data_IF_137579750211
#
_entry.id   IF_137579750211
#
_cell.length_a   1.000
_cell.length_b   1.000
_cell.length_c   1.000
_cell.angle_alpha   90.00
_cell.angle_beta   90.00
_cell.angle_gamma   90.00
#
_symmetry.space_group_name_H-M   'P 1'
#
loop_
_entity.id
_entity.type
_entity.pdbx_description
1 polymer ?
#
# COMPACT_ATOMS: atom_id res chain seq x y z
N UNK A 1 28.01 -30.93 -43.40
CA UNK A 1 29.05 -31.05 -42.68
C UNK A 1 30.11 -30.87 -42.04
N UNK A 2 29.85 -30.56 -41.06
CA UNK A 2 30.84 -30.74 -39.88
C UNK A 2 29.95 -29.97 -38.32
N UNK A 3 29.83 -31.07 -37.41
CA UNK A 3 29.44 -31.28 -36.38
C UNK A 3 30.63 -30.38 -35.22
N UNK A 4 29.98 -29.35 -34.18
CA UNK A 4 30.57 -28.78 -33.52
C UNK A 4 30.15 -28.76 -31.87
N UNK A 5 30.08 -30.51 -31.23
CA UNK A 5 29.35 -30.53 -29.98
C UNK A 5 29.76 -29.31 -28.84
N UNK A 6 29.05 -28.60 -28.21
CA UNK A 6 29.75 -27.83 -26.96
C UNK A 6 28.79 -28.90 -25.39
N UNK A 7 30.45 -29.03 -24.98
CA UNK A 7 30.10 -29.90 -23.58
C UNK A 7 29.68 -29.58 -22.13
N UNK A 8 28.22 -29.88 -21.70
CA UNK A 8 28.16 -29.37 -21.07
C UNK A 8 28.89 -29.65 -19.53
N UNK A 9 28.85 -28.57 -18.67
CA UNK A 9 29.81 -29.19 -17.51
C UNK A 9 29.38 -28.97 -15.79
N UNK A 10 28.43 -29.75 -15.94
CA UNK A 10 27.63 -29.74 -14.78
C UNK A 10 28.71 -29.96 -13.73
N UNK A 11 28.77 -28.43 -12.74
CA UNK A 11 28.99 -28.49 -10.97
C UNK A 11 28.50 -28.95 -10.08
N UNK A 12 28.62 -29.96 -10.01
CA UNK A 12 28.27 -30.74 -8.43
C UNK A 12 28.52 -29.92 -7.00
N UNK A 13 27.71 -29.22 -6.40
CA UNK A 13 27.87 -28.55 -5.51
C UNK A 13 27.79 -29.34 -4.04
N UNK A 14 28.77 -29.83 -3.37
CA UNK A 14 29.08 -30.60 -1.71
C UNK A 14 28.66 -30.03 -1.09
N UNK A 15 27.49 -31.24 -0.57
CA UNK A 15 26.52 -31.07 0.75
C UNK A 15 28.27 -30.78 2.36
N UNK A 16 28.63 -29.60 2.52
CA UNK A 16 29.27 -30.26 4.06
C UNK A 16 28.01 -30.17 5.24
N UNK A 17 28.29 -31.27 5.63
CA UNK A 17 27.51 -31.75 7.05
C UNK A 17 28.22 -31.07 8.26
N UNK A 18 27.04 -30.69 8.73
CA UNK A 18 28.04 -30.01 10.58
C UNK A 18 27.16 -31.04 11.98
N UNK A 19 27.69 -31.85 12.64
CA UNK A 19 26.88 -32.29 13.71
C UNK A 19 26.65 -31.87 14.89
N UNK A 20 25.80 -32.36 15.38
CA UNK A 20 25.14 -32.47 16.82
C UNK A 20 25.55 -31.19 17.55
N UNK A 21 24.22 -30.68 18.25
CA UNK A 21 24.36 -30.61 19.60
C UNK A 21 23.20 -30.89 20.33
N UNK A 22 23.03 -31.14 21.47
CA UNK A 22 22.05 -32.29 21.86
C UNK A 22 21.99 -31.10 23.23
N UNK A 23 20.45 -30.80 23.32
CA UNK A 23 20.34 -30.28 24.91
C UNK A 23 19.05 -29.45 25.07
N UNK A 24 18.80 -30.88 25.51
CA UNK A 24 17.58 -30.83 27.34
C UNK A 24 16.25 -29.82 26.59
N UNK A 25 15.47 -30.51 26.51
CA UNK A 25 13.95 -30.07 27.24
C UNK A 25 13.54 -30.01 28.36
N UNK A 26 13.27 -28.82 28.58
CA UNK A 26 12.45 -28.91 30.10
C UNK A 26 11.38 -28.54 29.81
N UNK A 27 10.43 -29.16 30.28
CA UNK A 27 8.85 -29.47 30.23
C UNK A 27 8.45 -28.15 31.62
N UNK A 28 8.08 -27.48 31.63
CA UNK A 28 7.04 -26.88 32.98
C UNK A 28 6.12 -27.25 33.00
N UNK A 29 5.83 -28.00 33.60
CA UNK A 29 4.47 -28.47 34.64
C UNK A 29 4.17 -27.60 35.50
N UNK A 30 2.99 -26.62 35.05
CA UNK A 30 2.64 -25.61 35.95
C UNK A 30 1.42 -26.43 36.71
N UNK A 31 1.17 -27.14 37.67
CA UNK A 31 0.06 -27.69 38.43
C UNK A 31 -0.41 -26.58 39.13
N UNK A 32 -1.60 -26.34 38.90
CA UNK A 32 -2.49 -25.35 39.78
C UNK A 32 -3.49 -26.19 41.48
N UNK A 33 -2.70 -25.36 42.17
CA UNK A 33 -3.66 -25.27 43.58
C UNK A 33 -4.25 -24.71 43.92
N UNK A 34 -5.47 -25.01 44.38
CA UNK A 34 -6.91 -24.56 44.61
C UNK A 34 -6.78 -23.76 46.25
N UNK A 35 -6.53 -22.54 46.53
CA UNK A 35 -6.81 -22.16 47.91
C UNK A 35 -6.47 -20.60 47.57
N UNK A 36 -7.06 -19.19 47.10
CA UNK A 36 -7.07 -18.47 48.00
C UNK A 36 -8.20 -17.28 47.45
N UNK A 37 -9.02 -17.27 48.38
CA UNK A 37 -10.22 -15.95 48.41
C UNK A 37 -9.18 -14.39 48.50
N UNK A 38 -9.15 -13.80 47.63
CA UNK A 38 -9.35 -12.15 48.30
C UNK A 38 -10.56 -11.68 47.99
N UNK A 39 -10.46 -11.20 49.46
CA UNK A 39 -12.31 -10.41 49.15
C UNK A 39 -11.76 -8.84 48.60
N UNK A 40 -12.39 -8.85 47.82
CA UNK A 40 -12.16 -7.38 46.87
C UNK A 40 -13.33 -6.34 47.46
N UNK A 41 -13.02 -5.55 47.97
CA UNK A 41 -13.78 -4.65 48.24
C UNK A 41 -13.93 -3.43 46.97
N UNK A 42 -15.23 -3.67 46.66
CA UNK A 42 -15.50 -3.06 45.29
C UNK A 42 -16.02 -1.55 45.11
N UNK A 43 -14.81 -0.81 44.71
CA UNK A 43 -15.15 0.61 44.41
C UNK A 43 -15.83 0.77 43.23
N UNK A 44 -16.99 1.47 42.94
CA UNK A 44 -17.81 1.64 41.69
C UNK A 44 -16.44 2.38 40.49
N UNK A 45 -15.36 3.02 41.02
CA UNK A 45 -14.55 3.44 40.33
C UNK A 45 -13.40 2.82 39.42
N UNK A 46 -12.95 1.60 40.36
CA UNK A 46 -12.28 0.85 39.66
C UNK A 46 -13.10 -0.61 38.27
N UNK A 47 -14.43 -0.53 38.03
CA UNK A 47 -15.45 -1.71 37.44
C UNK A 47 -15.27 -0.65 35.98
N UNK A 48 -15.59 0.65 36.65
CA UNK A 48 -15.70 1.57 35.09
C UNK A 48 -14.20 1.64 34.20
N UNK A 49 -12.92 1.92 34.69
CA UNK A 49 -12.18 2.15 34.51
C UNK A 49 -11.49 0.41 33.39
N UNK A 50 -12.10 -0.76 34.29
CA UNK A 50 -11.64 -1.97 33.80
C UNK A 50 -13.03 -2.55 32.21
N UNK A 51 -13.98 -2.07 32.77
CA UNK A 51 -15.16 -2.31 31.48
C UNK A 51 -14.30 -0.83 30.74
N UNK A 52 -13.94 0.06 30.69
CA UNK A 52 -13.75 1.08 29.82
C UNK A 52 -12.45 0.23 29.00
N UNK A 53 -11.22 -0.43 30.07
CA UNK A 53 -10.07 -1.14 29.76
C UNK A 53 -10.79 -2.20 28.74
N UNK A 54 -11.67 -3.24 28.91
CA UNK A 54 -12.22 -4.70 27.98
C UNK A 54 -13.07 -4.16 27.10
N UNK A 55 -13.71 -3.11 27.15
CA UNK A 55 -14.44 -2.41 25.75
C UNK A 55 -13.28 -1.51 25.00
N UNK A 56 -12.71 -1.48 25.13
CA UNK A 56 -11.07 -1.15 24.30
C UNK A 56 -9.92 -2.28 23.80
N UNK A 57 -9.99 -3.36 24.85
CA UNK A 57 -10.06 -4.65 24.40
C UNK A 57 -10.52 -5.62 23.28
N UNK A 58 -11.83 -4.84 23.17
CA UNK A 58 -12.73 -5.48 21.74
C UNK A 58 -12.71 -5.06 20.80
N UNK A 59 -11.79 -3.33 20.46
CA UNK A 59 -12.25 -2.67 19.39
C UNK A 59 -11.09 -2.57 18.37
N UNK A 60 -11.23 -3.52 17.22
CA UNK A 60 -10.40 -3.41 15.58
C UNK A 60 -9.04 -4.13 16.04
N UNK A 61 -9.04 -5.60 16.05
CA UNK A 61 -8.12 -6.35 15.55
C UNK A 61 -7.91 -5.86 14.05
N UNK A 62 -7.01 -5.07 13.64
CA UNK A 62 -6.07 -4.66 12.60
C UNK A 62 -5.52 -6.26 12.12
N UNK A 63 -5.53 -6.95 10.84
CA UNK A 63 -4.76 -8.22 10.45
C UNK A 63 -3.92 -6.91 9.74
N UNK A 64 -2.89 -8.41 9.57
CA UNK A 64 -1.55 -7.86 9.41
C UNK A 64 -0.91 -9.11 8.02
N UNK A 65 -0.11 -8.55 7.03
CA UNK A 65 0.60 -9.78 5.87
C UNK A 65 1.75 -9.30 6.01
N UNK A 66 2.42 -10.40 6.16
CA UNK A 66 4.03 -10.52 5.86
C UNK A 66 4.50 -10.33 4.24
N UNK A 67 5.10 -9.70 4.40
CA UNK A 67 5.68 -9.06 2.98
C UNK A 67 6.46 -10.84 2.65
N UNK A 68 6.14 -11.63 1.72
CA UNK A 68 7.10 -12.27 1.26
C UNK A 68 8.76 -12.59 1.08
N UNK A 69 9.59 -13.40 1.43
CA UNK A 69 10.96 -13.49 1.03
C UNK A 69 11.46 -12.42 1.89
N UNK A 70 11.00 -11.55 3.23
CA UNK A 70 11.29 -10.49 3.50
C UNK A 70 10.92 -10.51 5.64
N UNK A 71 11.59 -9.67 6.22
CA UNK A 71 11.08 -9.62 7.76
C UNK A 71 9.67 -8.45 8.14
N UNK A 72 8.90 -7.73 6.79
CA UNK A 72 8.05 -6.67 7.09
C UNK A 72 7.08 -7.23 7.23
N UNK A 73 6.51 -6.81 7.71
CA UNK A 73 4.78 -7.26 8.52
C UNK A 73 4.30 -5.94 8.43
N UNK A 74 2.65 -5.95 7.32
CA UNK A 74 2.67 -4.56 7.00
C UNK A 74 0.75 -4.94 7.68
N UNK A 75 0.13 -3.73 8.03
CA UNK A 75 -1.36 -3.66 8.44
C UNK A 75 -2.14 -3.78 6.76
N UNK A 76 -3.14 -4.37 6.90
CA UNK A 76 -3.99 -4.72 5.51
C UNK A 76 -4.41 -3.42 5.48
N UNK A 77 -4.94 -2.57 6.01
CA UNK A 77 -5.00 -0.90 6.07
C UNK A 77 -4.11 -0.13 5.90
N UNK A 78 -3.69 0.80 5.38
CA UNK A 78 -2.25 1.82 5.25
C UNK A 78 -2.94 3.15 5.52
N UNK A 79 -1.60 4.37 5.67
CA UNK A 79 -2.10 5.40 6.01
C UNK A 79 -1.41 6.02 4.77
N UNK A 80 -1.84 6.71 3.90
CA UNK A 80 -0.85 7.20 2.65
C UNK A 80 -0.69 8.76 3.17
N UNK A 81 0.27 9.45 3.18
CA UNK A 81 0.67 10.32 3.46
C UNK A 81 0.71 11.19 2.53
N UNK A 82 0.58 11.53 1.42
CA UNK A 82 -0.04 12.22 0.04
C UNK A 82 -1.13 13.42 0.67
N UNK A 83 -2.23 12.75 1.07
CA UNK A 83 -3.48 13.35 1.58
C UNK A 83 -3.07 14.55 2.68
N UNK A 84 -1.91 14.81 3.80
CA UNK A 84 -1.62 15.44 4.40
C UNK A 84 -0.60 16.47 4.66
N UNK A 85 -0.14 16.11 3.41
CA UNK A 85 1.41 16.50 2.90
C UNK A 85 1.79 17.38 2.03
N UNK A 86 0.46 17.20 0.55
CA UNK A 86 0.80 17.86 -0.36
C UNK A 86 -0.42 19.09 -0.73
N UNK A 87 -1.15 19.31 -0.34
CA UNK A 87 -2.36 20.58 -0.05
C UNK A 87 -3.26 20.14 -1.39
N UNK A 88 -3.16 18.67 -2.11
CA UNK A 88 -3.84 18.29 -2.99
C UNK A 88 -5.61 17.83 -2.75
N UNK A 89 -5.92 17.65 -1.28
CA UNK A 89 -6.89 17.25 -0.61
C UNK A 89 -7.13 18.02 0.42
N UNK A 90 -7.16 19.51 0.58
CA UNK A 90 -7.15 20.12 1.47
C UNK A 90 -5.92 20.65 2.10
N UNK A 91 -5.76 21.32 3.44
CA UNK A 91 -4.88 21.94 4.07
C UNK A 91 -4.55 21.55 5.44
N UNK A 92 -3.39 21.01 5.77
CA UNK A 92 -3.06 20.46 6.73
C UNK A 92 -2.13 21.04 7.92
N UNK A 93 -2.33 21.00 9.00
CA UNK A 93 -1.19 22.04 9.80
C UNK A 93 -0.47 20.45 10.52
N UNK A 94 0.62 20.80 10.37
CA UNK A 94 1.61 19.47 11.51
C UNK A 94 0.43 19.05 12.33
N UNK A 95 -0.02 19.40 13.32
CA UNK A 95 -0.97 19.39 13.92
C UNK A 95 -1.82 18.17 14.14
N UNK A 96 -2.50 18.69 12.90
CA UNK A 96 -3.70 18.04 12.23
C UNK A 96 -2.87 16.90 11.49
N UNK A 97 -2.13 16.90 10.92
CA UNK A 97 -1.58 15.55 10.59
C UNK A 97 -1.08 14.73 11.14
N UNK A 98 -0.35 14.96 12.43
CA UNK A 98 -0.28 14.26 13.70
C UNK A 98 -1.09 13.91 14.50
N UNK A 99 -2.27 14.18 15.04
CA UNK A 99 -3.35 13.61 14.81
C UNK A 99 -4.15 12.26 14.29
N UNK A 100 -4.16 12.79 12.91
CA UNK A 100 -4.73 11.90 11.75
C UNK A 100 -3.58 10.55 12.07
N UNK A 101 -2.32 10.50 12.33
CA UNK A 101 -1.24 9.58 11.83
C UNK A 101 -1.42 9.02 13.39
N UNK A 102 -1.57 9.61 14.27
CA UNK A 102 -1.63 8.89 15.88
C UNK A 102 -2.89 7.88 16.21
N UNK A 103 -4.13 8.63 15.55
CA UNK A 103 -5.12 8.09 15.46
C UNK A 103 -4.80 6.48 14.89
N UNK A 104 -4.78 7.12 13.10
CA UNK A 104 -4.56 5.69 12.83
C UNK A 104 -3.55 4.76 13.44
N UNK A 105 -2.44 4.75 13.70
CA UNK A 105 -1.51 3.87 14.43
C UNK A 105 -2.23 3.60 15.98
N UNK A 106 -2.71 4.05 16.58
CA UNK A 106 -3.58 3.58 17.79
C UNK A 106 -5.14 2.73 17.36
N UNK A 107 -5.23 2.35 16.10
CA UNK A 107 -6.18 1.97 15.64
C UNK A 107 -5.66 0.89 15.22
N UNK A 108 -4.10 0.54 15.25
CA UNK A 108 -3.49 -0.45 14.69
C UNK A 108 -2.78 -0.51 13.13
N UNK A 109 -3.46 0.97 12.79
CA UNK A 109 -2.24 0.95 11.64
C UNK A 109 -0.94 0.75 11.69
N UNK A 110 -0.34 0.45 10.81
CA UNK A 110 1.18 0.16 10.86
C UNK A 110 2.06 0.42 9.89
N UNK A 111 1.28 0.67 8.41
CA UNK A 111 2.21 1.11 7.18
C UNK A 111 1.74 2.24 6.79
N UNK A 112 3.03 3.36 7.11
CA UNK A 112 2.40 5.14 6.44
C UNK A 112 3.36 5.04 4.89
N UNK A 113 2.88 5.34 3.68
CA UNK A 113 3.04 5.20 2.89
C UNK A 113 3.22 6.80 2.37
N UNK A 114 4.45 7.26 2.10
CA UNK A 114 5.29 8.60 1.84
C UNK A 114 5.81 8.42 0.44
N UNK A 115 6.69 9.35 -0.15
CA UNK A 115 7.58 9.81 -0.67
C UNK A 115 8.37 11.36 -0.42
N UNK A 116 9.43 10.88 -1.33
CA UNK A 116 10.48 12.02 -1.08
C UNK A 116 9.80 13.50 -1.45
N UNK A 117 9.09 13.43 -2.83
CA UNK A 117 8.17 14.27 -3.50
C UNK A 117 7.14 14.94 -3.09
N UNK A 118 6.37 14.15 -1.99
CA UNK A 118 5.10 14.71 -0.89
C UNK A 118 5.49 15.87 -0.49
N UNK A 119 4.80 16.97 -0.36
CA UNK A 119 5.07 18.04 0.05
C UNK A 119 6.68 18.49 0.16
N UNK A 120 7.90 18.03 -0.68
CA UNK A 120 9.18 17.92 -0.78
C UNK A 120 9.56 17.55 0.11
N UNK A 121 9.64 16.16 0.66
CA UNK A 121 10.42 15.41 1.86
C UNK A 121 9.15 15.64 2.92
N UNK A 122 8.39 16.73 2.92
CA UNK A 122 7.45 17.21 4.03
C UNK A 122 6.82 15.74 4.91
N UNK A 123 6.28 14.82 4.03
CA UNK A 123 5.50 13.45 4.43
C UNK A 123 6.90 12.59 4.87
N UNK A 124 7.95 12.66 4.88
CA UNK A 124 9.21 11.91 5.36
C UNK A 124 9.42 12.93 6.60
N UNK A 125 9.47 13.94 6.88
CA UNK A 125 9.76 14.65 7.73
C UNK A 125 8.55 14.73 8.91
N UNK A 126 7.61 14.37 8.72
CA UNK A 126 6.46 14.23 9.62
C UNK A 126 6.02 13.27 10.17
N UNK A 127 6.63 11.46 9.71
CA UNK A 127 6.55 10.34 9.88
C UNK A 127 7.63 10.26 10.68
N UNK A 128 9.20 10.79 10.49
CA UNK A 128 9.87 11.24 11.71
C UNK A 128 9.86 11.83 13.05
N UNK A 129 9.35 13.00 12.77
CA UNK A 129 8.61 13.54 13.85
C UNK A 129 8.03 12.79 14.95
N UNK A 130 6.21 12.56 14.03
CA UNK A 130 5.43 11.91 15.12
C UNK A 130 5.71 10.50 15.59
N UNK A 131 7.03 9.80 14.84
CA UNK A 131 6.75 8.63 15.65
C UNK A 131 8.65 8.13 15.81
N UNK A 132 9.03 9.28 16.05
CA UNK A 132 10.46 9.29 16.79
C UNK A 132 11.11 8.20 17.63
N UNK A 133 10.06 8.35 19.03
CA UNK A 133 10.50 7.58 19.81
C UNK A 133 9.53 5.93 19.59
N UNK A 134 9.08 5.57 18.55
CA UNK A 134 8.44 4.96 18.39
C UNK A 134 8.55 3.97 16.58
N UNK A 135 10.05 4.32 16.19
CA UNK A 135 9.87 3.74 15.02
C UNK A 135 9.62 2.75 14.80
N UNK A 136 10.28 1.95 15.72
CA UNK A 136 10.15 0.31 15.09
C UNK A 136 8.61 -0.39 15.63
N UNK A 137 7.66 0.62 15.93
CA UNK A 137 6.69 -0.23 15.93
C UNK A 137 5.89 0.29 14.49
N UNK A 138 6.02 1.12 13.76
CA UNK A 138 5.71 1.54 12.50
C UNK A 138 6.38 0.65 11.25
N UNK A 139 5.70 0.63 9.88
CA UNK A 139 6.61 0.26 8.74
C UNK A 139 6.11 1.62 7.82
N UNK A 140 7.29 1.79 7.68
CA UNK A 140 7.70 3.12 6.40
C UNK A 140 7.59 3.05 4.59
N UNK A 141 6.68 2.98 4.15
CA UNK A 141 6.94 2.71 2.73
C UNK A 141 7.14 4.33 2.15
N UNK A 142 8.54 4.34 1.77
CA UNK A 142 8.92 5.59 0.70
C UNK A 142 8.87 5.22 -0.61
N UNK A 143 9.19 6.17 -1.66
CA UNK A 143 9.53 6.63 -2.69
C UNK A 143 10.22 7.37 -3.39
N UNK A 144 11.30 7.20 -4.17
CA UNK A 144 12.66 7.93 -4.75
C UNK A 144 12.93 7.91 -6.39
N UNK A 145 13.06 8.73 -6.99
CA UNK A 145 13.29 8.74 -8.37
C UNK A 145 13.00 10.25 -9.03
N UNK A 146 12.77 10.75 -8.52
CA UNK A 146 12.14 12.64 -8.59
C UNK A 146 13.46 13.39 -8.38
N UNK A 147 14.16 14.15 -9.25
CA UNK A 147 15.00 15.25 -8.96
C UNK A 147 14.47 16.61 -8.29
N UNK A 148 13.53 16.51 -7.18
CA UNK A 148 12.55 17.87 -7.05
C UNK A 148 13.60 18.86 -6.41
N UNK A 149 14.72 18.17 -5.70
CA UNK A 149 15.79 19.52 -5.26
C UNK A 149 16.62 20.23 -6.18
N UNK A 150 17.02 20.15 -7.59
CA UNK A 150 18.09 20.22 -8.52
C UNK A 150 16.60 21.48 -9.29
N UNK A 151 15.64 21.42 -9.51
CA UNK A 151 14.66 21.68 -10.01
C UNK A 151 13.58 22.40 -9.44
N UNK A 152 13.86 23.55 -8.42
CA UNK A 152 13.56 24.25 -7.80
C UNK A 152 12.67 24.31 -6.73
N UNK A 153 12.15 22.81 -5.91
CA UNK A 153 11.86 22.56 -5.11
C UNK A 153 9.87 23.06 -4.88
N UNK A 154 10.03 23.21 -5.76
CA UNK A 154 8.20 23.09 -5.50
C UNK A 154 7.25 22.59 -6.75
N UNK A 155 6.29 21.72 -6.78
CA UNK A 155 5.48 21.15 -7.41
C UNK A 155 4.49 22.21 -7.56
N UNK A 156 4.61 23.15 -8.29
CA UNK A 156 3.58 24.44 -8.52
C UNK A 156 2.71 24.00 -9.71
N UNK A 157 2.03 23.32 -9.76
CA UNK A 157 0.48 23.21 -10.68
C UNK A 157 1.12 21.87 -11.28
N UNK A 158 0.79 21.86 -12.69
CA UNK A 158 0.96 19.98 -13.33
C UNK A 158 2.36 20.58 -14.14
N UNK A 159 3.61 20.87 -13.40
CA UNK A 159 4.75 20.86 -14.13
C UNK A 159 5.44 19.69 -13.81
N UNK A 160 5.66 18.93 -14.52
CA UNK A 160 6.51 17.62 -14.19
C UNK A 160 7.89 17.72 -13.32
N UNK A 161 8.17 16.96 -12.62
CA UNK A 161 9.48 17.21 -12.12
C UNK A 161 10.17 15.88 -12.83
N UNK A 162 11.62 16.55 -13.33
CA UNK A 162 12.26 15.79 -14.01
C UNK A 162 12.72 14.31 -12.98
N UNK A 163 12.96 13.39 -13.89
CA UNK A 163 13.20 11.51 -13.01
C UNK A 163 14.86 11.74 -12.85
N UNK A 164 15.44 10.68 -12.01
CA UNK A 164 16.62 10.45 -12.26
C UNK A 164 16.74 9.34 -11.40
N UNK A 165 16.86 8.32 -12.19
CA UNK A 165 17.24 6.61 -11.54
C UNK A 165 18.50 6.18 -11.44
N UNK A 166 19.87 7.31 -11.86
CA UNK A 166 21.11 6.99 -11.80
C UNK A 166 21.65 6.54 -10.52
N UNK A 167 22.55 5.25 -10.46
CA UNK A 167 22.67 4.94 -9.23
C UNK A 167 23.38 5.85 -7.90
N UNK A 168 23.77 6.74 -8.76
CA UNK A 168 24.43 7.89 -7.46
C UNK A 168 23.29 8.29 -7.17
N UNK A 169 22.47 8.97 -7.89
CA UNK A 169 21.30 9.69 -7.12
C UNK A 169 20.23 9.11 -6.73
N UNK A 170 20.06 7.42 -6.74
CA UNK A 170 19.32 6.54 -5.78
C UNK A 170 20.20 6.74 -4.54
N UNK A 171 21.51 6.44 -4.51
CA UNK A 171 22.06 6.32 -3.23
C UNK A 171 21.71 7.63 -2.41
N UNK A 172 21.98 8.91 -2.98
CA UNK A 172 21.86 10.38 -2.73
C UNK A 172 20.64 10.77 -2.23
N UNK A 173 19.22 9.79 -3.07
CA UNK A 173 18.29 10.20 -2.34
C UNK A 173 17.72 9.64 -1.55
N UNK A 174 18.22 7.68 -1.22
CA UNK A 174 17.90 7.12 0.20
C UNK A 174 18.61 7.52 1.38
N UNK A 175 20.04 8.07 1.05
CA UNK A 175 20.25 8.71 2.28
C UNK A 175 19.50 9.97 3.23
N UNK A 176 18.88 11.10 1.83
CA UNK A 176 18.11 11.36 2.10
C UNK A 176 16.97 11.92 2.76
N UNK A 177 16.27 10.40 2.78
CA UNK A 177 15.33 10.00 2.43
C UNK A 177 15.48 9.79 4.59
N UNK A 178 16.49 9.00 5.10
CA UNK A 178 16.86 8.46 5.86
C UNK A 178 17.34 9.28 6.62
N UNK A 179 17.56 10.34 6.54
CA UNK A 179 18.07 11.53 7.42
C UNK A 179 15.94 12.21 7.48
N UNK A 180 15.44 12.61 7.04
CA UNK A 180 14.26 13.15 7.13
C UNK A 180 13.09 12.42 7.89
N UNK A 181 13.56 10.95 7.42
CA UNK A 181 12.93 9.90 8.58
C UNK A 181 13.62 9.91 9.97
N UNK A 182 14.59 10.05 9.87
CA UNK A 182 15.35 10.39 11.47
C UNK A 182 15.57 8.24 11.87
N UNK A 183 15.61 8.01 11.26
CA UNK A 183 16.50 6.46 11.02
C UNK A 183 17.49 5.76 9.99
N UNK A 184 18.15 4.73 10.44
CA UNK A 184 19.07 4.32 9.48
C UNK A 184 19.10 3.29 8.75
N UNK A 185 17.30 2.54 9.15
CA UNK A 185 16.41 1.86 7.92
C UNK A 185 15.28 2.43 7.72
N UNK A 186 14.83 2.07 6.17
CA UNK A 186 13.73 2.20 5.53
C UNK A 186 13.12 0.82 5.63
N UNK A 187 11.59 0.84 5.83
CA UNK A 187 11.26 -0.77 5.78
C UNK A 187 10.62 -0.98 4.11
N UNK A 188 10.18 -0.24 3.50
CA UNK A 188 9.94 -0.49 1.70
C UNK A 188 10.49 0.87 0.99
N UNK A 189 11.53 0.55 0.14
CA UNK A 189 12.06 1.77 -0.74
C UNK A 189 11.21 1.10 -1.73
N UNK A 190 10.90 2.15 -2.55
CA UNK A 190 10.05 1.76 -3.88
C UNK A 190 10.89 2.93 -4.69
N UNK A 191 11.13 2.33 -6.00
CA UNK A 191 10.69 3.71 -7.52
C UNK A 191 9.91 4.07 -8.01
N UNK A 192 10.24 5.72 -7.77
CA UNK A 192 8.78 6.11 -8.17
C UNK A 192 8.12 6.42 -9.46
N UNK A 193 7.47 5.84 -10.26
CA UNK A 193 6.81 5.82 -11.31
C UNK A 193 7.69 5.80 -12.34
N UNK A 194 8.20 4.36 -12.43
CA UNK A 194 8.91 3.94 -13.26
C UNK A 194 8.46 3.92 -14.57
N UNK A 195 8.95 3.48 -15.50
CA UNK A 195 9.00 3.97 -17.05
C UNK A 195 9.56 2.21 -17.46
N UNK A 196 9.75 1.86 -19.29
CA UNK A 196 10.07 0.90 -19.39
C UNK A 196 11.26 1.04 -19.50
N UNK A 197 12.42 1.90 -19.18
CA UNK A 197 13.78 2.14 -19.43
C UNK A 197 14.31 2.14 -18.06
N UNK A 198 13.36 2.28 -16.92
CA UNK A 198 13.79 1.67 -15.52
C UNK A 198 13.58 0.03 -15.47
N UNK A 199 12.58 -0.29 -15.97
CA UNK A 199 12.51 -1.82 -15.87
C UNK A 199 13.55 -2.56 -16.76
N UNK A 200 14.13 -1.78 -17.87
CA UNK A 200 15.09 -2.44 -18.51
C UNK A 200 16.60 -2.11 -18.23
N UNK A 201 17.00 -1.16 -17.68
CA UNK A 201 17.95 -0.65 -16.32
C UNK A 201 18.53 -1.62 -15.46
N UNK A 202 19.53 -2.72 -15.73
CA UNK A 202 19.95 -3.57 -14.69
C UNK A 202 20.74 -2.74 -13.48
N UNK A 203 21.54 -1.46 -14.16
CA UNK A 203 22.35 -0.33 -12.68
C UNK A 203 21.33 0.17 -11.69
N UNK A 204 19.70 0.23 -12.15
CA UNK A 204 18.82 0.48 -11.11
C UNK A 204 18.02 -0.21 -10.01
N UNK A 205 18.33 -1.62 -10.58
CA UNK A 205 18.16 -2.62 -9.82
C UNK A 205 18.93 -3.67 -8.98
N UNK A 206 20.23 -3.45 -9.68
CA UNK A 206 21.49 -3.69 -8.51
C UNK A 206 21.57 -2.48 -7.53
N UNK A 207 21.09 -1.12 -8.06
CA UNK A 207 21.75 -0.37 -6.57
C UNK A 207 20.51 -0.53 -5.81
N UNK A 208 19.10 -1.05 -6.29
CA UNK A 208 18.02 -1.51 -4.81
C UNK A 208 18.65 -2.61 -4.23
N UNK A 209 18.68 -3.85 -4.85
CA UNK A 209 19.77 -4.97 -4.16
C UNK A 209 20.96 -4.96 -3.23
N UNK A 210 21.94 -3.71 -3.81
CA UNK A 210 23.02 -3.11 -3.19
C UNK A 210 22.15 -2.48 -1.73
N UNK A 211 21.17 -1.74 -1.38
CA UNK A 211 20.87 -0.61 -0.57
C UNK A 211 20.17 -1.74 0.28
N UNK A 212 19.13 -2.78 0.11
CA UNK A 212 19.29 -3.83 0.45
C UNK A 212 20.10 -4.71 1.57
N UNK A 213 21.00 -5.30 0.70
CA UNK A 213 22.56 -6.20 1.31
C UNK A 213 22.84 -5.19 2.27
N UNK A 214 22.78 -3.63 2.24
CA UNK A 214 23.97 -2.96 3.12
C UNK A 214 22.85 -2.98 4.53
N UNK A 215 21.81 -3.17 4.43
CA UNK A 215 20.83 -2.97 5.49
C UNK A 215 20.14 -1.83 5.54
N UNK A 216 20.12 -0.71 4.59
CA UNK A 216 19.49 0.73 4.42
C UNK A 216 18.23 0.32 4.23
N UNK A 217 17.52 -0.43 3.46
CA UNK A 217 16.57 -0.93 3.41
C UNK A 217 15.85 -2.27 3.79
N UNK A 218 14.68 -3.20 4.55
CA UNK A 218 14.31 -4.10 4.30
C UNK A 218 13.27 -4.57 3.52
N UNK A 219 12.75 -4.14 2.09
CA UNK A 219 12.46 -4.42 0.86
C UNK A 219 12.15 -3.55 -0.13
N UNK A 220 12.51 -3.67 -1.31
CA UNK A 220 12.62 -2.85 -1.88
C UNK A 220 11.51 -3.12 -3.18
N UNK A 221 11.09 -2.31 -4.02
CA UNK A 221 10.17 -2.75 -5.25
C UNK A 221 10.01 -1.14 -6.31
N UNK A 222 8.72 -1.28 -6.51
CA UNK A 222 8.54 0.03 -7.30
C UNK A 222 6.94 0.37 -7.62
N UNK A 223 6.41 1.94 -7.60
CA UNK A 223 5.43 2.27 -7.59
C UNK A 223 5.17 2.68 -9.25
N UNK A 224 3.61 2.43 -10.09
CA UNK A 224 3.59 2.50 -11.22
C UNK A 224 3.06 3.77 -11.27
N UNK A 225 2.97 4.61 -12.39
CA UNK A 225 2.38 5.75 -12.41
C UNK A 225 1.40 6.39 -11.94
N UNK A 226 1.25 8.23 -12.10
CA UNK A 226 0.03 8.84 -11.26
C UNK A 226 -1.30 8.05 -11.88
N UNK A 227 -0.98 7.63 -12.52
CA UNK A 227 -2.58 7.52 -13.96
C UNK A 227 -3.28 5.99 -13.96
N UNK A 228 -4.30 5.77 -14.06
CA UNK A 228 -4.63 4.38 -14.50
C UNK A 228 -4.01 4.37 -15.73
N UNK A 229 -3.03 3.02 -16.08
CA UNK A 229 -2.48 2.13 -17.28
C UNK A 229 -0.97 1.82 -16.98
N UNK A 230 -0.21 1.96 -17.48
CA UNK A 230 1.26 1.29 -16.96
C UNK A 230 1.12 0.25 -17.08
N UNK A 231 0.76 -1.01 -17.70
CA UNK A 231 0.18 -2.25 -18.00
C UNK A 231 1.60 -2.83 -18.69
N UNK A 232 2.36 -2.19 -19.13
CA UNK A 232 3.90 -2.78 -19.59
C UNK A 232 4.87 -2.61 -18.93
N UNK A 233 5.04 -1.78 -18.42
CA UNK A 233 5.73 -1.33 -17.12
C UNK A 233 5.51 -2.16 -16.23
N UNK A 234 4.50 -2.89 -15.53
CA UNK A 234 3.66 -3.35 -14.41
C UNK A 234 4.26 -4.88 -14.84
N UNK A 235 3.96 -5.40 -16.29
CA UNK A 235 3.97 -6.58 -16.01
C UNK A 235 5.41 -7.38 -16.57
N UNK A 236 6.16 -6.35 -17.26
CA UNK A 236 7.58 -6.17 -17.52
C UNK A 236 8.56 -6.18 -16.17
N UNK A 237 8.23 -5.45 -15.38
CA UNK A 237 8.93 -5.41 -13.93
C UNK A 237 8.84 -6.41 -13.40
N UNK A 238 8.09 -7.09 -13.28
CA UNK A 238 7.59 -8.50 -12.47
C UNK A 238 7.91 -9.56 -13.31
N UNK A 239 7.96 -9.71 -14.98
CA UNK A 239 8.74 -10.48 -15.02
C UNK A 239 10.53 -10.76 -15.24
N UNK A 240 10.51 -9.53 -15.66
CA UNK A 240 12.41 -9.24 -15.58
C UNK A 240 12.98 -9.54 -14.47
N UNK A 241 12.08 -8.92 -13.97
CA UNK A 241 12.90 -8.21 -12.46
C UNK A 241 12.68 -8.91 -11.05
N UNK A 242 13.24 -9.21 -9.68
CA UNK A 242 13.17 -9.78 -8.81
C UNK A 242 12.73 -8.85 -7.73
N UNK A 243 12.00 -8.73 -7.11
CA UNK A 243 11.11 -7.50 -6.53
C UNK A 243 10.52 -7.76 -5.13
N UNK A 244 9.90 -7.44 -3.99
CA UNK A 244 9.18 -8.07 -3.48
C UNK A 244 7.60 -6.55 -2.94
N UNK A 245 7.61 -5.44 -3.81
CA UNK A 245 6.48 -4.92 -3.86
C UNK A 245 6.44 -4.15 -4.96
N UNK A 246 4.90 -4.08 -5.64
CA UNK A 246 4.67 -3.11 -6.84
C UNK A 246 3.19 -2.45 -6.06
N UNK A 247 3.44 -0.99 -6.48
CA UNK A 247 2.50 0.00 -5.79
C UNK A 247 1.82 0.30 -7.28
N UNK A 248 0.76 -0.14 -7.39
CA UNK A 248 -0.37 0.37 -8.84
C UNK A 248 -2.00 0.82 -8.12
N UNK A 249 -2.60 1.26 -8.84
CA UNK A 249 -4.19 1.51 -8.83
C UNK A 249 -5.18 0.52 -9.32
N UNK A 250 -5.85 0.16 -8.42
CA UNK A 250 -7.07 -1.00 -8.63
C UNK A 250 -7.95 -1.03 -7.47
N UNK A 251 -9.60 -0.68 -7.99
CA UNK A 251 -10.42 -0.70 -6.72
C UNK A 251 -11.35 -1.22 -7.70
N UNK A 252 -12.91 -1.51 -7.14
CA UNK A 252 -13.80 -2.31 -7.89
C UNK A 252 -14.09 -1.39 -8.89
N UNK A 253 -13.93 -0.06 -9.38
CA UNK A 253 -14.40 0.94 -10.38
C UNK A 253 -13.06 0.42 -11.85
N UNK A 254 -11.91 0.46 -11.09
CA UNK A 254 -10.92 0.36 -12.19
C UNK A 254 -10.11 -0.85 -11.59
N UNK A 255 -10.34 -2.03 -12.34
CA UNK A 255 -10.11 -2.94 -12.35
C UNK A 255 -8.63 -3.21 -13.28
N UNK A 256 -8.73 -2.73 -14.22
CA UNK A 256 -7.90 -2.88 -15.64
C UNK A 256 -6.78 -1.52 -15.19
N UNK A 257 -5.43 -1.57 -15.63
CA UNK A 257 -4.86 -3.18 -15.66
C UNK A 257 -4.20 -3.86 -14.65
N UNK A 258 -4.66 -3.38 -13.54
CA UNK A 258 -4.18 -3.59 -12.16
C UNK A 258 -4.44 -5.22 -12.01
N UNK A 259 -5.58 -5.78 -12.28
CA UNK A 259 -5.80 -7.23 -12.83
C UNK A 259 -4.58 -8.45 -13.25
N UNK A 260 -4.01 -7.80 -14.36
CA UNK A 260 -3.65 -8.07 -15.34
C UNK A 260 -1.82 -8.52 -14.59
N UNK A 261 -1.96 -7.17 -14.19
CA UNK A 261 -0.51 -7.37 -13.36
C UNK A 261 -0.36 -7.87 -12.22
N UNK A 262 -1.47 -7.92 -11.37
CA UNK A 262 -1.23 -9.15 -10.24
C UNK A 262 -1.32 -10.63 -10.91
N UNK A 263 -1.93 -10.69 -12.27
CA UNK A 263 -1.72 -12.12 -12.78
C UNK A 263 -0.55 -12.14 -13.39
N UNK A 264 0.44 -11.35 -13.74
CA UNK A 264 1.62 -11.67 -14.21
C UNK A 264 2.48 -12.24 -13.33
N UNK A 265 1.92 -11.68 -12.04
CA UNK A 265 3.17 -12.59 -10.49
C UNK A 265 3.03 -14.21 -10.52
N UNK A 266 1.23 -14.69 -10.89
CA UNK A 266 1.34 -15.75 -10.85
C UNK A 266 1.80 -16.66 -12.12
N UNK A 267 1.53 -15.90 -13.27
CA UNK A 267 1.89 -16.47 -14.79
C UNK A 267 3.40 -16.78 -14.75
N UNK A 268 4.24 -15.67 -14.07
CA UNK A 268 5.83 -15.76 -14.07
C UNK A 268 6.31 -16.57 -12.50
N UNK A 269 5.67 -17.22 -11.43
CA UNK A 269 5.95 -17.42 -10.57
C UNK A 269 6.73 -17.11 -9.36
N UNK A 270 6.22 -15.56 -9.46
CA UNK A 270 6.94 -14.48 -8.58
C UNK A 270 6.20 -14.11 -7.41
N UNK A 271 7.22 -14.01 -6.48
CA UNK A 271 6.53 -13.59 -4.87
C UNK A 271 6.32 -12.50 -4.52
N UNK A 272 6.32 -11.54 -5.31
CA UNK A 272 5.90 -10.09 -5.40
C UNK A 272 4.48 -10.09 -4.77
N UNK A 273 4.58 -8.91 -3.79
CA UNK A 273 3.21 -8.45 -3.53
C UNK A 273 2.93 -7.32 -4.00
N UNK A 274 1.58 -6.89 -3.48
CA UNK A 274 0.82 -5.59 -4.12
C UNK A 274 0.40 -4.59 -2.79
N UNK A 275 0.60 -3.12 -3.31
CA UNK A 275 0.32 -1.94 -1.99
C UNK A 275 -0.74 -1.29 -3.32
N UNK A 276 -2.28 -1.69 -2.97
CA UNK A 276 -2.95 -0.91 -3.95
C UNK A 276 -3.02 1.02 -2.97
N UNK A 277 -3.02 1.68 -4.26
CA UNK A 277 -3.50 3.12 -3.95
C UNK A 277 -4.62 3.75 -4.58
N UNK A 278 -5.43 4.51 -4.53
CA UNK A 278 -6.77 5.10 -5.23
C UNK A 278 -7.90 3.63 -4.73
N UNK A 279 -7.72 3.40 -3.61
CA UNK A 279 -8.59 2.02 -3.19
C UNK A 279 -10.25 2.48 -3.35
N UNK A 280 -10.68 3.95 -3.23
CA UNK A 280 -11.80 4.44 -3.40
C UNK A 280 -12.22 4.82 -4.50
N UNK A 281 -11.51 4.88 -5.84
CA UNK A 281 -11.54 5.31 -7.02
C UNK A 281 -11.77 7.32 -6.63
N UNK A 282 -10.70 7.84 -5.89
CA UNK A 282 -11.10 9.24 -5.62
C UNK A 282 -12.30 9.77 -4.96
N UNK A 283 -12.91 8.85 -3.42
CA UNK A 283 -13.68 9.07 -2.95
C UNK A 283 -15.01 8.25 -3.63
N UNK A 284 -14.79 8.11 -4.60
CA UNK A 284 -16.16 7.87 -5.21
C UNK A 284 -17.14 6.40 -4.41
N UNK A 285 -16.02 5.33 -4.30
CA UNK A 285 -16.29 4.02 -3.31
C UNK A 285 -16.54 4.32 -2.27
N UNK A 286 -16.33 5.50 -1.36
CA UNK A 286 -17.60 5.98 -0.26
C UNK A 286 -19.07 6.30 -0.22
N UNK A 287 -19.01 6.60 -1.30
CA UNK A 287 -20.55 6.49 -1.52
C UNK A 287 -21.40 7.84 -1.12
N UNK A 288 -20.55 8.44 -1.23
CA UNK A 288 -21.60 9.65 -0.38
C UNK A 288 -21.45 11.07 -1.65
N UNK A 289 -21.06 10.63 -2.89
CA UNK A 289 -21.02 11.42 -3.86
C UNK A 289 -22.29 11.62 -4.20
N UNK A 290 -22.89 12.98 -4.25
CA UNK A 290 -24.34 13.15 -5.55
C UNK A 290 -23.97 13.72 -6.58
N UNK A 291 -25.43 14.29 -7.80
CA UNK A 291 -24.95 15.06 -8.96
C UNK A 291 -24.46 16.58 -8.25
N UNK A 292 -24.91 17.17 -7.25
CA UNK A 292 -24.52 18.48 -6.78
C UNK A 292 -23.25 18.56 -6.44
N UNK A 293 -22.70 17.29 -6.09
CA UNK A 293 -21.22 17.37 -6.01
C UNK A 293 -20.12 18.28 -6.19
N UNK A 294 -19.61 19.35 -5.87
CA UNK A 294 -18.37 20.24 -6.36
C UNK A 294 -17.00 19.79 -5.33
N UNK A 295 -16.27 20.01 -6.32
CA UNK A 295 -14.99 20.45 -5.47
C UNK A 295 -14.11 21.83 -5.47
N UNK A 296 -13.40 21.85 -4.50
CA UNK A 296 -12.75 22.77 -4.56
C UNK A 296 -11.86 23.09 -4.90
N UNK A 297 -11.18 24.66 -5.55
CA UNK A 297 -10.15 24.85 -6.54
C UNK A 297 -8.62 24.11 -6.51
N UNK A 298 -8.23 23.79 -4.97
CA UNK A 298 -7.14 23.69 -4.58
C UNK A 298 -7.26 21.48 -3.88
N UNK A 299 -8.31 21.29 -4.93
CA UNK A 299 -8.67 19.68 -4.88
C UNK A 299 -8.41 19.13 -5.98
N UNK A 300 -7.62 17.81 -6.20
CA UNK A 300 -7.10 17.47 -7.67
C UNK A 300 -7.97 16.72 -8.37
N UNK A 301 -9.59 16.38 -7.56
CA UNK A 301 -10.87 16.10 -8.20
C UNK A 301 -11.69 16.88 -9.46
N UNK A 302 -11.41 18.52 -9.31
CA UNK A 302 -11.60 19.06 -10.10
C UNK A 302 -11.05 19.33 -11.58
N UNK A 303 -10.23 18.14 -11.72
CA UNK A 303 -9.75 18.10 -12.77
C UNK A 303 -10.58 17.11 -13.65
N UNK A 304 -11.20 16.22 -12.87
CA UNK A 304 -11.64 15.46 -13.17
C UNK A 304 -12.67 15.55 -14.57
N UNK A 305 -13.53 14.78 -15.44
CA UNK A 305 -14.40 15.69 -16.22
C UNK A 305 -16.01 15.17 -15.47
N UNK A 306 -17.13 15.50 -15.45
CA UNK A 306 -18.47 15.77 -14.81
C UNK A 306 -19.03 14.27 -14.87
N UNK A 307 -18.59 14.03 -16.60
CA UNK A 307 -19.08 12.32 -16.46
C UNK A 307 -18.24 11.31 -15.72
N UNK A 308 -17.25 11.17 -15.57
CA UNK A 308 -16.75 10.74 -13.86
C UNK A 308 -17.80 10.51 -12.90
N UNK A 309 -18.12 11.60 -12.50
CA UNK A 309 -19.01 12.21 -11.46
C UNK A 309 -20.40 10.96 -10.97
N UNK A 310 -20.83 11.68 -12.25
CA UNK A 310 -22.02 11.20 -12.71
C UNK A 310 -22.32 10.00 -13.25
N UNK A 311 -21.39 9.14 -14.10
CA UNK A 311 -21.44 7.81 -14.43
C UNK A 311 -20.75 6.80 -12.72
N UNK A 312 -19.77 7.31 -12.06
CA UNK A 312 -19.37 6.99 -10.99
C UNK A 312 -20.79 7.12 -9.93
N UNK A 313 -20.97 7.88 -9.86
CA UNK A 313 -22.73 7.70 -9.08
C UNK A 313 -23.62 6.75 -8.98
N UNK A 314 -23.94 6.80 -10.63
CA UNK A 314 -24.76 5.04 -11.48
C UNK A 314 -24.08 3.95 -10.90
N UNK A 315 -22.63 3.71 -11.09
CA UNK A 315 -22.24 2.21 -10.77
C UNK A 315 -21.96 2.54 -9.01
N UNK A 316 -21.85 3.22 -8.47
CA UNK A 316 -22.03 2.94 -6.83
C UNK A 316 -23.74 2.58 -6.63
N UNK A 317 -24.38 3.11 -6.91
CA UNK A 317 -25.84 2.58 -6.63
C UNK A 317 -26.22 0.88 -7.03
N UNK A 318 -25.50 0.31 -7.81
CA UNK A 318 -25.25 -0.80 -8.56
C UNK A 318 -24.15 -1.64 -7.04
N UNK A 319 -23.51 -1.30 -6.64
CA UNK A 319 -23.04 -1.45 -5.55
C UNK A 319 -23.60 -1.39 -3.98
N UNK A 320 -24.64 -0.91 -3.87
CA UNK A 320 -25.09 -0.60 -2.39
C UNK A 320 -25.31 -1.75 -1.67
N UNK A 321 -25.79 -3.30 -2.33
CA UNK A 321 -25.89 -4.33 -1.68
C UNK A 321 -24.51 -5.11 -0.79
N UNK A 322 -23.48 -4.45 -1.27
CA UNK A 322 -22.41 -4.67 -0.85
C UNK A 322 -22.49 -3.60 1.31
N UNK A 323 -23.32 -3.39 1.40
CA UNK A 323 -23.78 -2.06 2.39
C UNK A 323 -24.81 -3.07 3.20
N UNK A 324 -24.16 -3.04 4.90
CA UNK A 324 -25.17 -3.66 5.84
C UNK A 324 -24.91 -2.48 7.08
N UNK A 325 -25.95 -3.38 8.05
CA UNK A 325 -25.74 -3.19 9.17
C UNK A 325 -24.50 -2.52 9.93
N UNK A 326 -23.49 -3.82 9.37
CA UNK A 326 -21.70 -3.78 10.01
C UNK A 326 -20.87 -3.58 9.20
N UNK A 327 -21.27 -3.16 7.90
CA UNK A 327 -20.19 -2.33 6.62
C UNK A 327 -20.99 -1.65 5.65
N UNK A 328 -19.76 -0.41 5.58
CA UNK A 328 -20.14 0.30 4.58
C UNK A 328 -19.22 0.06 3.42
N UNK A 329 -20.11 0.87 2.07
CA UNK A 329 -19.58 0.41 0.83
C UNK A 329 -17.87 1.12 1.11
N UNK A 330 -17.25 2.22 1.55
CA UNK A 330 -15.78 1.95 1.68
C UNK A 330 -14.88 0.78 2.62
N UNK A 331 -15.49 0.29 3.45
CA UNK A 331 -15.21 -1.21 4.07
C UNK A 331 -15.35 -1.92 2.92
N UNK A 332 -16.59 -1.91 1.96
CA UNK A 332 -16.63 -3.36 1.29
C UNK A 332 -15.27 -3.40 0.68
N UNK A 333 -14.94 -1.77 -0.32
CA UNK A 333 -13.98 -1.83 -1.07
C UNK A 333 -13.03 -2.33 -0.65
N UNK A 334 -12.25 -1.93 0.30
CA UNK A 334 -10.84 -2.63 0.80
C UNK A 334 -11.46 -3.75 1.30
N UNK A 335 -12.46 -4.51 1.91
CA UNK A 335 -12.53 -5.36 1.54
C UNK A 335 -12.00 -6.84 0.74
N UNK A 336 -13.00 -5.97 -0.54
CA UNK A 336 -12.46 -6.53 -1.91
C UNK A 336 -11.45 -6.72 -2.32
N UNK A 337 -10.52 -5.67 -2.34
CA UNK A 337 -9.25 -5.75 -2.57
C UNK A 337 -8.08 -7.23 -1.43
N UNK A 338 -8.97 -6.69 -0.20
CA UNK A 338 -7.46 -8.11 0.60
C UNK A 338 -8.82 -9.31 0.80
N UNK A 339 -9.52 -9.26 -0.17
CA UNK A 339 -9.92 -10.78 -0.69
C UNK A 339 -8.89 -11.59 -1.73
N UNK A 340 -7.63 -11.05 -1.86
CA UNK A 340 -6.37 -11.34 -2.64
C UNK A 340 -5.28 -11.43 -2.03
N UNK A 341 -5.05 -12.43 -1.29
CA UNK A 341 -3.86 -12.78 -0.55
C UNK A 341 -2.46 -12.20 -0.96
N UNK A 342 -2.48 -11.67 -2.28
CA UNK A 342 -1.23 -11.05 -3.01
C UNK A 342 -1.24 -10.06 -2.64
N UNK A 343 -1.92 -9.01 -2.52
CA UNK A 343 -2.52 -7.74 -1.73
C UNK A 343 -2.15 -7.52 -0.40
N UNK A 344 -0.92 -6.69 -0.19
CA UNK A 344 -0.13 -6.65 0.94
C UNK A 344 -1.19 -5.37 1.86
N UNK A 345 -1.32 -4.66 1.50
CA UNK A 345 -2.63 -3.44 2.07
C UNK A 345 -2.90 -2.79 1.15
N UNK A 346 -4.00 -2.11 1.63
CA UNK A 346 -4.82 -1.26 0.77
C UNK A 346 -4.28 0.02 1.79
N UNK A 347 -4.30 0.93 0.66
CA UNK A 347 -4.15 2.58 0.82
C UNK A 347 -5.15 3.59 0.34
N UNK A 348 -5.89 3.78 1.50
CA UNK A 348 -7.00 4.40 0.96
C UNK A 348 -6.70 5.77 1.63
N UNK A 349 -7.29 7.05 0.80
CA UNK A 349 -7.04 8.21 0.87
C UNK A 349 -7.63 9.05 2.97
N UNK A 350 -7.08 8.94 3.46
CA UNK A 350 -7.86 9.10 4.74
C UNK A 350 -7.42 11.19 5.17
N UNK A 351 -8.15 11.36 4.71
CA UNK A 351 -8.65 12.91 5.42
C UNK A 351 -8.99 13.45 6.62
N UNK A 352 -9.73 12.54 7.52
CA UNK A 352 -10.56 13.19 8.78
C UNK A 352 -10.40 11.60 9.42
N UNK A 353 -10.98 12.44 10.48
CA UNK A 353 -11.10 11.13 11.98
C UNK A 353 -12.05 10.20 11.62
N UNK A 354 -13.01 10.38 11.15
CA UNK A 354 -13.82 9.28 10.82
C UNK A 354 -13.51 8.57 9.99
N UNK A 355 -13.05 8.90 8.81
CA UNK A 355 -12.28 7.72 7.79
C UNK A 355 -11.31 7.12 8.86
N UNK A 356 -10.22 7.60 9.58
CA UNK A 356 -9.25 6.78 10.04
C UNK A 356 -10.31 5.56 10.92
N UNK A 357 -10.84 5.95 11.75
CA UNK A 357 -12.06 5.00 12.17
C UNK A 357 -12.34 4.12 11.80
N UNK A 358 -13.48 4.52 9.78
CA UNK A 358 -14.30 3.81 9.17
C UNK A 358 -13.23 2.87 8.65
N UNK A 359 -11.77 3.28 7.67
CA UNK A 359 -11.03 2.02 7.24
C UNK A 359 -10.41 1.40 8.01
N UNK A 360 -9.62 1.98 9.15
CA UNK A 360 -9.41 1.13 9.95
C UNK A 360 -9.83 -0.26 10.57
N UNK A 361 -11.67 0.44 10.98
CA UNK A 361 -12.30 -1.17 11.03
C UNK A 361 -12.81 -2.11 10.16
N UNK A 362 -12.30 -1.79 8.73
CA UNK A 362 -12.34 -2.60 7.57
C UNK A 362 -12.08 -4.06 7.50
N UNK A 363 -11.04 -4.77 8.74
CA UNK A 363 -10.76 -5.92 8.77
C UNK A 363 -11.60 -6.52 9.77
N UNK A 364 -12.33 -5.54 10.09
CA UNK A 364 -13.42 -6.15 11.86
C UNK A 364 -14.49 -6.68 10.99
N UNK A 365 -14.75 -6.49 9.73
CA UNK A 365 -16.03 -6.38 9.22
C UNK A 365 -16.10 -7.81 8.53
N UNK A 366 -17.35 -8.51 8.31
CA UNK A 366 -17.46 -9.78 7.43
C UNK A 366 -17.14 -9.63 6.41
N UNK A 367 -16.25 -10.39 5.66
CA UNK A 367 -15.58 -10.39 4.22
C UNK A 367 -16.83 -10.70 3.53
N UNK A 368 -16.28 -10.24 2.28
CA UNK A 368 -17.29 -10.93 1.05
C UNK A 368 -17.89 -11.76 1.04
N UNK A 369 -18.52 -12.01 0.56
CA UNK A 369 -19.11 -13.72 0.25
C UNK A 369 -18.53 -13.99 -1.25
N UNK A 370 -18.70 -14.92 -1.69
CA UNK A 370 -18.40 -15.77 -3.05
C UNK A 370 -19.31 -15.07 -3.93
N UNK A 371 -20.62 -14.91 -3.75
CA UNK A 371 -22.19 -14.28 -4.29
C UNK A 371 -21.57 -12.74 -4.59
N UNK A 372 -20.77 -12.47 -3.25
CA UNK A 372 -20.76 -10.52 -3.71
C UNK A 372 -19.89 -10.55 -4.34
N UNK A 373 -18.67 -11.26 -4.71
CA UNK A 373 -17.36 -11.09 -5.43
C UNK A 373 -17.66 -11.35 -7.18
N UNK A 374 -18.81 -12.82 -7.24
CA UNK A 374 -19.49 -12.69 -8.22
C UNK A 374 -19.98 -11.98 -8.80
N UNK A 375 -20.90 -11.15 -8.28
CA UNK A 375 -21.51 -9.92 -8.79
C UNK A 375 -20.74 -8.82 -9.01
N UNK A 376 -20.07 -8.45 -8.61
CA UNK A 376 -18.81 -7.22 -8.66
C UNK A 376 -17.77 -7.43 -10.24
N UNK A 377 -17.80 -8.93 -10.13
CA UNK A 377 -16.90 -8.95 -11.46
C UNK A 377 -18.06 -9.21 -12.77
N UNK A 378 -19.23 -9.74 -12.61
CA UNK A 378 -20.54 -9.66 -13.45
C UNK A 378 -20.51 -7.84 -14.04
N UNK A 379 -21.01 -7.01 -12.87
CA UNK A 379 -21.35 -5.46 -12.99
C UNK A 379 -19.67 -5.08 -13.53
N UNK A 380 -18.95 -5.23 -13.19
CA UNK A 380 -17.76 -4.87 -13.70
C UNK A 380 -17.41 -5.22 -15.63
N UNK A 381 -17.59 -6.55 -15.77
CA UNK A 381 -17.92 -7.06 -17.02
C UNK A 381 -18.84 -6.45 -17.93
N UNK A 382 -19.64 -5.96 -17.45
CA UNK A 382 -20.71 -5.31 -18.36
C UNK A 382 -20.43 -3.76 -18.48
N UNK A 383 -18.92 -3.68 -17.49
CA UNK A 383 -19.29 -1.63 -17.66
C UNK A 383 -20.50 -1.31 -16.48
N UNK A 384 -21.04 -1.58 -15.79
CA UNK A 384 -22.33 -1.66 -15.13
C UNK A 384 -23.50 -1.31 -15.84
N UNK A 385 -23.18 -1.48 -16.73
CA UNK A 385 -24.59 -0.98 -18.30
C UNK A 385 -24.00 0.09 -18.61
N UNK A 386 -22.90 0.88 -18.25
CA UNK A 386 -23.23 2.32 -18.60
C UNK A 386 -22.04 2.61 -19.76
N UNK A 387 -22.81 2.89 -21.24
CA UNK A 387 -21.77 3.53 -22.18
C UNK A 387 -21.06 4.71 -21.81
N UNK A 388 -19.68 4.43 -22.11
CA UNK A 388 -18.58 5.41 -21.79
C UNK A 388 -17.76 5.62 -22.90
N UNK A 389 -16.90 6.60 -22.69
CA UNK A 389 -15.92 6.63 -23.83
C UNK A 389 -14.63 5.99 -23.34
N UNK A 390 -13.66 5.19 -24.35
CA UNK A 390 -13.01 4.21 -23.55
C UNK A 390 -11.89 5.78 -22.59
N UNK A 391 -11.48 4.94 -21.28
CA UNK A 391 -10.54 5.74 -21.08
C UNK A 391 -9.02 5.86 -21.56
N UNK A 392 -8.31 7.23 -21.45
CA UNK A 392 -7.06 7.27 -22.21
C UNK A 392 -6.16 6.71 -21.08
N UNK A 393 -5.61 5.65 -21.34
CA UNK A 393 -4.32 5.30 -20.37
C UNK A 393 -3.01 6.11 -20.43
N UNK A 394 -2.34 5.39 -19.21
CA UNK A 394 -1.17 6.53 -19.71
C UNK A 394 -0.30 5.39 -19.55
N UNK A 395 1.30 6.00 -19.67
CA UNK A 395 2.30 4.74 -19.74
C UNK A 395 2.66 4.08 -21.57
N UNK A 396 3.72 3.32 -21.40
CA UNK A 396 3.63 2.87 -22.94
C UNK A 396 3.03 1.65 -23.19
N UNK A 397 1.64 2.25 -23.54
CA UNK A 397 0.32 1.56 -23.72
C UNK A 397 0.12 1.56 -25.37
N UNK A 398 1.04 1.47 -26.09
CA UNK A 398 0.69 0.85 -27.57
C UNK A 398 0.11 0.16 -28.19
N UNK A 399 0.42 -1.44 -27.38
CA UNK A 399 -0.08 -2.80 -27.52
C UNK A 399 -1.55 -2.85 -27.03
N UNK A 400 -1.76 -2.07 -25.97
CA UNK A 400 -3.31 -2.28 -24.93
C UNK A 400 -4.53 -2.46 -25.75
N UNK A 401 -4.04 -0.88 -26.82
CA UNK A 401 -5.46 -0.81 -27.70
C UNK A 401 -5.98 -1.95 -28.47
N UNK A 402 -5.17 -3.53 -28.66
CA UNK A 402 -5.18 -4.31 -29.28
C UNK A 402 -5.96 -5.88 -28.36
N UNK A 403 -5.81 -5.02 -27.35
CA UNK A 403 -6.76 -6.13 -26.45
C UNK A 403 -7.66 -5.87 -25.44
N UNK A 404 -7.82 -4.50 -25.79
CA UNK A 404 -9.42 -4.27 -24.95
C UNK A 404 -11.03 -5.18 -25.48
#
# INVERSE_FOLDING_TARGET
>A
MEFLEVSSRKKSFVKRHNPLKKGVEQSCNVTFSPLYHPRFSTSKKCNARLAYSLKLLFLYLMKYRALKNTNVTVSEVGFGMWTVSTGWWGNYTEKEAFALMNQAFDLGVTLFDAADTYGNGLSEEYLGKAFKDRRDDIVIATKIGYDFVSHGGGRRGQRAIPQNFSPDYLRKATEAALQRLGTDCIDILQLHNIGMEQVDDDAVWETLEALYSEGKVRSYGAALGPAIGWLYEGVNAIKERDFHILQHIYNILEQHPGKKIQQAADDYGRDTMFLIRVTHSSGMLEGHYTEETTFPPNDHRIHRPRSWLLNGIKKVEQLRFLESENRTLGQAALLWLLADSRIASALPNIYNSDQVKEFAAATDCPPLTEDELAKIDELYGKNFGIEEAPTPYKGTMEEVAAVA
#
